data_IF_306269167072
#
_entry.id   IF_306269167072
#
_cell.length_a   1.000
_cell.length_b   1.000
_cell.length_c   1.000
_cell.angle_alpha   90.00
_cell.angle_beta   90.00
_cell.angle_gamma   90.00
#
_symmetry.space_group_name_H-M   'P 1'
#
loop_
_entity.id
_entity.type
_entity.pdbx_description
1 polymer ?
#
# COMPACT_ATOMS: atom_id res chain seq x y z
N UNK A 1 -4.27 -14.81 -16.24
CA UNK A 1 -5.78 -14.38 -15.66
C UNK A 1 -5.69 -13.38 -16.43
N UNK A 2 -6.68 -13.47 -17.40
CA UNK A 2 -7.24 -12.73 -18.13
C UNK A 2 -9.16 -12.12 -18.26
N UNK A 3 -9.72 -13.00 -17.01
CA UNK A 3 -11.07 -12.72 -16.85
C UNK A 3 -11.37 -11.50 -15.99
N UNK A 4 -12.01 -10.47 -17.42
CA UNK A 4 -12.60 -9.35 -16.86
C UNK A 4 -13.67 -9.44 -15.60
N UNK A 5 -14.33 -10.66 -15.49
CA UNK A 5 -15.29 -10.95 -14.34
C UNK A 5 -14.60 -11.00 -13.04
N UNK A 6 -13.50 -11.22 -12.80
CA UNK A 6 -12.96 -11.21 -11.24
C UNK A 6 -12.33 -10.20 -11.17
N UNK A 7 -11.64 -9.30 -12.30
CA UNK A 7 -10.57 -8.05 -11.82
C UNK A 7 -11.97 -6.59 -11.97
N UNK A 8 -13.06 -6.72 -12.51
CA UNK A 8 -13.53 -5.54 -12.24
C UNK A 8 -13.84 -5.30 -10.78
N UNK A 9 -14.77 -6.31 -10.18
CA UNK A 9 -15.01 -6.15 -8.73
C UNK A 9 -13.91 -5.54 -7.40
N UNK A 10 -12.82 -6.42 -8.09
CA UNK A 10 -11.22 -6.20 -6.90
C UNK A 10 -10.88 -5.38 -7.62
N UNK A 11 -11.04 -4.41 -8.74
CA UNK A 11 -10.47 -3.12 -8.89
C UNK A 11 -11.07 -1.89 -8.44
N UNK A 12 -12.40 -2.49 -8.47
CA UNK A 12 -13.31 -1.33 -7.71
C UNK A 12 -13.17 -1.17 -6.41
N UNK A 13 -12.40 -2.13 -6.10
CA UNK A 13 -12.71 -2.56 -4.43
C UNK A 13 -10.91 -1.90 -3.73
N UNK A 14 -10.34 -1.91 -5.08
CA UNK A 14 -8.94 -1.73 -4.32
C UNK A 14 -8.62 -0.40 -5.31
N UNK A 15 -9.35 0.64 -6.04
CA UNK A 15 -9.31 2.11 -6.61
C UNK A 15 -8.18 2.84 -5.74
N UNK A 16 -8.12 2.84 -4.61
CA UNK A 16 -7.32 3.82 -3.69
C UNK A 16 -5.80 3.42 -4.13
N UNK A 17 -5.85 2.20 -3.45
CA UNK A 17 -3.95 1.54 -3.70
C UNK A 17 -4.02 1.78 -5.43
N UNK A 18 -4.47 1.48 -6.03
CA UNK A 18 -4.20 1.92 -7.56
C UNK A 18 -4.14 3.02 -8.06
N UNK A 19 -4.89 3.94 -7.52
CA UNK A 19 -4.35 5.63 -7.74
C UNK A 19 -2.76 6.17 -7.36
N UNK A 20 -2.56 5.52 -6.42
CA UNK A 20 -1.11 5.59 -5.75
C UNK A 20 -0.22 5.23 -6.57
N UNK A 21 -0.41 3.86 -7.23
CA UNK A 21 1.20 3.08 -7.68
C UNK A 21 0.79 3.53 -9.35
N UNK A 22 -0.28 4.14 -9.80
CA UNK A 22 -0.30 4.51 -11.39
C UNK A 22 0.03 3.03 -12.23
N UNK A 23 -0.33 2.99 -13.61
CA UNK A 23 -0.30 2.25 -14.32
C UNK A 23 1.21 1.57 -14.78
N UNK A 24 1.31 0.32 -14.77
CA UNK A 24 2.61 0.26 -14.98
C UNK A 24 2.24 -1.15 -16.87
N UNK A 25 2.89 -0.45 -18.03
CA UNK A 25 2.64 -1.16 -19.03
C UNK A 25 3.73 -2.30 -19.40
N UNK A 26 5.11 -1.58 -18.60
CA UNK A 26 6.21 -2.69 -18.85
C UNK A 26 6.13 -3.83 -18.32
N UNK A 27 5.74 -4.62 -17.12
CA UNK A 27 5.72 -6.04 -16.46
C UNK A 27 4.23 -6.05 -16.56
N UNK A 28 2.99 -5.54 -16.57
CA UNK A 28 1.79 -5.85 -16.49
C UNK A 28 0.85 -5.93 -17.58
N UNK A 29 1.57 -5.63 -18.96
CA UNK A 29 0.96 -5.72 -20.11
C UNK A 29 -0.29 -4.43 -20.06
N UNK A 30 -0.23 -2.69 -19.48
CA UNK A 30 -1.24 -2.57 -19.19
C UNK A 30 -1.93 -2.55 -18.69
N UNK A 31 -1.32 -2.93 -16.98
CA UNK A 31 -2.54 -2.97 -16.09
C UNK A 31 -1.91 -2.63 -14.54
N UNK A 32 -2.27 -2.75 -13.70
CA UNK A 32 -1.41 -2.66 -12.71
C UNK A 32 -0.80 -3.67 -11.89
N UNK A 33 -0.07 -3.17 -11.58
CA UNK A 33 0.96 -3.92 -10.40
C UNK A 33 0.87 -4.69 -9.15
N UNK A 34 -0.06 -5.75 -9.01
CA UNK A 34 -0.46 -6.27 -7.95
C UNK A 34 -0.10 -7.81 -7.57
N UNK A 35 0.84 -7.53 -6.15
CA UNK A 35 2.16 -8.60 -6.28
C UNK A 35 1.88 -9.08 -4.86
N UNK A 36 2.23 -10.55 -4.45
CA UNK A 36 2.54 -10.91 -3.37
C UNK A 36 1.16 -10.88 -1.90
N UNK A 37 0.50 -11.03 -2.48
CA UNK A 37 -0.96 -11.22 -1.77
C UNK A 37 -0.26 -12.12 -0.03
N UNK A 38 -0.67 -11.79 0.89
CA UNK A 38 -0.58 -12.78 2.19
C UNK A 38 -2.06 -13.03 2.82
N UNK A 39 -2.91 -13.94 3.03
CA UNK A 39 -3.61 -14.65 3.60
C UNK A 39 -4.10 -14.38 5.08
N UNK A 40 -4.44 -13.74 5.99
CA UNK A 40 -4.57 -14.31 7.49
C UNK A 40 -5.78 -14.56 7.89
N UNK A 41 -6.30 -14.93 8.59
CA UNK A 41 -7.77 -15.07 9.69
C UNK A 41 -7.24 -14.22 10.77
N UNK A 42 -8.54 -12.89 11.23
CA UNK A 42 -8.16 -12.18 12.18
C UNK A 42 -9.28 -12.52 13.14
N UNK A 43 -9.16 -13.37 14.19
CA UNK A 43 -11.01 -13.44 15.12
C UNK A 43 -11.00 -12.44 15.41
N UNK A 44 -10.37 -11.73 15.95
CA UNK A 44 -10.57 -10.69 16.81
C UNK A 44 -11.31 -9.12 15.97
N UNK A 45 -11.37 -8.95 14.33
CA UNK A 45 -11.53 -8.31 13.56
C UNK A 45 -13.20 -8.51 13.71
N UNK A 46 -14.04 -7.16 14.19
CA UNK A 46 -15.32 -6.71 14.38
C UNK A 46 -15.73 -5.86 13.46
N UNK A 47 -17.10 -6.68 12.43
CA UNK A 47 -17.55 -6.14 11.74
C UNK A 47 -18.67 -5.43 11.96
N UNK A 48 -19.29 -4.04 11.05
CA UNK A 48 -20.30 -3.42 11.54
C UNK A 48 -21.48 -4.09 12.42
N UNK A 49 -21.83 -5.52 12.03
CA UNK A 49 -22.82 -6.02 12.53
C UNK A 49 -22.60 -6.79 13.82
N UNK A 50 -21.53 -6.16 14.16
CA UNK A 50 -21.09 -6.71 15.62
C UNK A 50 -20.18 -8.17 15.58
N UNK A 51 -20.50 -8.78 14.83
CA UNK A 51 -20.17 -10.50 14.47
C UNK A 51 -18.63 -10.38 14.00
N UNK A 52 -17.50 -11.45 14.44
CA UNK A 52 -16.68 -11.40 14.74
C UNK A 52 -15.98 -12.20 13.19
N UNK A 53 -14.16 -12.13 13.56
CA UNK A 53 -13.59 -12.88 12.67
C UNK A 53 -13.35 -12.57 11.39
N UNK A 54 -12.40 -12.31 10.77
CA UNK A 54 -12.24 -12.04 8.92
C UNK A 54 -10.89 -12.67 8.60
N UNK A 55 -11.40 -12.77 6.98
CA UNK A 55 -9.78 -13.47 6.37
C UNK A 55 -9.56 -11.77 5.89
N UNK A 56 -8.39 -11.65 5.98
CA UNK A 56 -7.14 -10.10 5.98
C UNK A 56 -6.40 -10.60 4.41
N UNK A 57 -6.28 -9.92 3.65
CA UNK A 57 -5.40 -10.01 2.70
C UNK A 57 -4.93 -9.05 2.46
N UNK A 58 -3.66 -8.94 2.70
CA UNK A 58 -2.53 -8.26 2.63
C UNK A 58 -2.02 -7.99 0.97
N UNK A 59 -2.01 -7.06 0.50
CA UNK A 59 -1.48 -7.00 -0.41
C UNK A 59 -0.66 -5.89 -1.04
N UNK A 60 -0.01 -5.91 -2.30
CA UNK A 60 1.25 -4.25 -2.45
C UNK A 60 0.90 -4.44 -4.04
N UNK A 61 0.32 -2.61 -4.86
CA UNK A 61 0.38 -2.05 -5.55
C UNK A 61 1.65 -1.31 -5.63
N UNK A 62 2.54 -1.61 -6.84
CA UNK A 62 3.51 -1.09 -7.64
C UNK A 62 3.19 -0.23 -8.81
N UNK A 63 4.68 0.52 -9.15
CA UNK A 63 4.81 0.72 -10.29
C UNK A 63 6.76 0.82 -10.39
N UNK A 64 7.05 1.37 -11.62
CA UNK A 64 8.45 1.16 -11.98
C UNK A 64 9.84 2.02 -11.30
N UNK A 65 9.36 2.97 -10.16
CA UNK A 65 9.99 3.65 -9.73
C UNK A 65 9.94 3.66 -7.96
N UNK A 66 9.30 2.67 -7.34
CA UNK A 66 9.35 2.59 -6.42
C UNK A 66 7.97 2.91 -5.59
N UNK A 67 7.34 3.55 -6.73
CA UNK A 67 5.91 3.99 -6.20
C UNK A 67 4.87 2.73 -5.72
N UNK A 68 5.17 2.95 -4.56
CA UNK A 68 3.61 1.42 -3.85
C UNK A 68 3.68 1.50 -3.15
N UNK A 69 2.24 0.81 -2.61
CA UNK A 69 1.70 1.00 -1.29
C UNK A 69 1.34 -0.25 -0.99
N UNK A 70 1.33 -0.58 0.03
CA UNK A 70 0.58 -2.19 0.96
C UNK A 70 -1.07 -1.48 1.32
N UNK A 71 -1.78 -2.23 1.40
CA UNK A 71 -3.41 -1.97 1.21
C UNK A 71 -3.67 -3.29 2.32
N UNK A 72 -5.13 -3.46 2.88
CA UNK A 72 -5.57 -4.43 3.27
C UNK A 72 -7.15 -4.61 2.87
N UNK A 73 -7.72 -5.65 2.78
CA UNK A 73 -8.92 -5.79 2.23
C UNK A 73 -9.46 -6.99 3.29
N UNK A 74 -11.44 -7.35 3.40
CA UNK A 74 -11.40 -8.04 4.21
C UNK A 74 -12.50 -9.02 3.71
N UNK A 75 -12.73 -9.97 4.05
CA UNK A 75 -14.02 -10.79 3.81
C UNK A 75 -14.57 -11.64 4.71
N UNK A 76 -15.56 -12.09 5.05
CA UNK A 76 -15.82 -13.29 5.81
C UNK A 76 -15.63 -14.78 5.62
N UNK A 77 -15.58 -14.55 4.22
CA UNK A 77 -15.26 -16.12 3.34
C UNK A 77 -13.71 -16.10 2.90
N UNK A 78 -12.84 -17.27 2.73
CA UNK A 78 -11.97 -17.24 2.92
C UNK A 78 -11.33 -17.01 0.45
N UNK A 79 -12.55 -17.50 0.28
CA UNK A 79 -12.72 -17.40 -0.86
C UNK A 79 -13.19 -15.66 -1.79
N UNK A 80 -13.53 -14.81 -0.94
CA UNK A 80 -14.24 -13.36 -1.28
C UNK A 80 -15.38 -13.56 -1.24
N UNK A 81 -16.18 -12.62 -1.55
CA UNK A 81 -14.95 -11.37 -2.48
C UNK A 81 -14.57 -10.29 -1.09
N UNK A 82 -13.50 -10.03 -1.62
CA UNK A 82 -13.09 -8.68 -0.55
C UNK A 82 -13.02 -7.93 -0.68
N UNK A 83 -13.32 -7.00 0.55
CA UNK A 83 -13.38 -5.57 0.34
C UNK A 83 -12.23 -4.60 0.87
N UNK A 84 -12.20 -3.80 0.25
CA UNK A 84 -10.61 -2.75 0.52
C UNK A 84 -11.09 -2.27 1.57
N UNK A 85 -10.24 -2.05 2.56
CA UNK A 85 -10.79 -0.97 3.95
C UNK A 85 -9.57 0.30 4.24
N UNK A 86 -8.22 -0.26 4.33
CA UNK A 86 -7.44 0.80 4.06
C UNK A 86 -5.75 0.61 3.23
N UNK A 87 -5.01 1.59 2.77
CA UNK A 87 -3.72 1.77 2.61
C UNK A 87 -2.92 2.39 3.64
N UNK A 88 -2.03 1.30 4.27
CA UNK A 88 -1.55 1.14 5.40
C UNK A 88 -0.03 2.00 4.97
N UNK A 89 0.82 1.28 4.43
CA UNK A 89 2.47 2.04 3.91
C UNK A 89 2.41 2.54 2.62
N UNK A 90 2.87 3.62 2.67
CA UNK A 90 3.19 4.55 1.53
C UNK A 90 4.91 4.39 0.50
N UNK A 91 5.39 4.19 -0.36
CA UNK A 91 7.01 4.55 -0.67
C UNK A 91 6.91 5.01 -2.36
N UNK A 92 8.04 5.76 -2.02
CA UNK A 92 8.14 6.46 -3.47
C UNK A 92 7.59 7.73 -3.59
N UNK A 93 7.18 8.53 -2.55
CA UNK A 93 6.83 10.00 -2.16
C UNK A 93 7.95 10.98 -2.29
N UNK A 94 7.19 12.12 -2.63
CA UNK A 94 8.58 13.19 -2.89
C UNK A 94 7.94 14.03 -1.96
N UNK A 95 8.90 15.34 -1.38
CA UNK A 95 9.19 15.86 -0.59
C UNK A 95 8.15 17.15 -1.10
N UNK A 96 7.98 17.15 -2.39
CA UNK A 96 7.03 17.98 -2.77
C UNK A 96 6.20 18.05 -4.04
N UNK A 97 5.02 18.30 -4.42
CA UNK A 97 4.06 18.26 -5.71
C UNK A 97 5.24 17.57 -6.99
N UNK A 98 5.29 16.83 -7.08
CA UNK A 98 5.60 16.05 -8.58
C UNK A 98 4.50 14.75 -9.19
N UNK A 99 3.65 15.75 -10.41
CA UNK A 99 2.79 15.16 -10.88
C UNK A 99 3.71 14.25 -11.58
N UNK A 100 3.21 12.56 -11.59
CA UNK A 100 3.74 11.90 -12.50
C UNK A 100 3.16 10.98 -12.87
N UNK A 101 2.95 10.85 -14.62
CA UNK A 101 2.06 10.60 -15.31
C UNK A 101 2.44 9.36 -16.08
N UNK A 102 1.28 8.34 -16.01
CA UNK A 102 1.49 7.13 -16.54
C UNK A 102 0.69 6.47 -17.44
N UNK A 103 1.35 5.82 -18.83
CA UNK A 103 0.18 5.90 -19.70
C UNK A 103 0.04 4.33 -20.32
N UNK A 104 -0.53 3.88 -20.20
CA UNK A 104 -1.11 1.73 -20.49
C UNK A 104 -1.92 2.21 -22.09
N UNK A 105 -1.57 1.48 -22.67
CA UNK A 105 -2.26 1.17 -24.50
C UNK A 105 -3.51 0.35 -23.80
N UNK A 106 -3.55 -0.12 -22.86
CA UNK A 106 -5.11 -1.11 -22.21
C UNK A 106 -6.43 -0.03 -21.80
N UNK A 107 -5.61 0.89 -20.92
CA UNK A 107 -6.36 1.18 -19.86
C UNK A 107 -5.63 3.02 -20.02
N UNK A 108 -5.38 3.40 -20.82
CA UNK A 108 -5.46 5.12 -20.71
C UNK A 108 -4.38 5.85 -20.21
N UNK A 109 -4.34 6.90 -19.52
CA UNK A 109 -3.42 7.89 -18.90
C UNK A 109 -3.96 8.21 -17.80
N UNK A 110 -2.75 8.17 -16.57
CA UNK A 110 -3.20 8.12 -15.19
C UNK A 110 -1.91 9.20 -14.70
N UNK A 111 -2.17 10.26 -13.95
CA UNK A 111 -1.61 11.52 -13.47
C UNK A 111 -1.71 11.10 -11.92
N UNK A 112 -0.91 10.85 -11.08
CA UNK A 112 -0.76 11.27 -9.69
C UNK A 112 -0.12 11.99 -9.11
N UNK A 113 0.26 12.66 -8.37
CA UNK A 113 1.02 13.71 -7.69
C UNK A 113 1.87 12.58 -6.47
N UNK A 114 2.65 13.24 -6.60
CA UNK A 114 3.80 11.96 -5.58
C UNK A 114 4.02 12.73 -4.31
N UNK A 115 3.51 13.53 -4.32
CA UNK A 115 3.69 14.53 -3.32
C UNK A 115 3.35 13.79 -1.70
N UNK A 116 3.94 14.36 -0.54
CA UNK A 116 3.67 12.95 0.57
C UNK A 116 2.84 13.02 1.19
N UNK A 117 2.04 14.73 1.37
CA UNK A 117 0.86 14.80 1.90
C UNK A 117 -0.26 14.14 0.72
N UNK A 118 -0.07 14.01 0.11
CA UNK A 118 -0.85 12.45 -0.89
C UNK A 118 -1.08 11.38 -0.42
N UNK A 119 -0.19 11.29 0.82
CA UNK A 119 -0.30 9.63 1.61
C UNK A 119 -0.99 9.98 3.11
N UNK A 120 -0.24 8.79 3.76
CA UNK A 120 -1.15 8.69 4.60
C UNK A 120 0.26 8.83 5.80
N UNK A 121 1.40 9.17 5.43
CA UNK A 121 2.38 9.09 6.15
C UNK A 121 2.61 10.47 7.22
N UNK A 122 1.71 11.78 7.07
CA UNK A 122 1.42 12.82 7.83
C UNK A 122 0.63 12.27 9.33
N UNK A 123 -0.61 11.26 8.78
CA UNK A 123 -1.55 11.14 9.93
C UNK A 123 -0.84 10.16 11.13
N UNK A 124 0.01 9.14 10.18
CA UNK A 124 0.91 8.21 11.19
C UNK A 124 2.33 9.21 12.05
N UNK A 125 2.55 10.27 11.58
CA UNK A 125 3.47 10.56 11.95
C UNK A 125 2.84 11.65 13.32
N UNK A 126 1.57 11.92 12.99
CA UNK A 126 1.15 12.63 13.79
C UNK A 126 0.40 12.11 15.11
N UNK A 127 0.10 10.85 14.72
CA UNK A 127 -0.38 9.79 15.73
C UNK A 127 0.75 9.67 16.69
N UNK A 128 2.15 9.61 15.95
CA UNK A 128 3.36 8.43 16.87
C UNK A 128 4.29 9.82 17.58
N UNK A 129 3.80 11.22 16.96
CA UNK A 129 4.60 12.28 18.36
C UNK A 129 3.32 13.01 18.58
N UNK A 130 2.27 12.60 18.65
CA UNK A 130 0.78 13.57 19.27
C UNK A 130 1.30 14.93 18.94
N UNK A 131 1.33 14.81 17.17
CA UNK A 131 1.75 16.78 17.01
C UNK A 131 0.40 16.88 16.71
N UNK A 132 -0.38 18.16 15.99
CA UNK A 132 -1.12 18.78 15.97
C UNK A 132 -0.86 18.92 14.25
N UNK A 133 0.24 19.66 13.69
CA UNK A 133 0.57 19.78 12.66
C UNK A 133 1.77 19.06 12.11
N UNK A 134 2.02 18.93 11.01
CA UNK A 134 3.41 18.65 10.65
C UNK A 134 3.38 18.94 9.22
N UNK A 135 4.96 19.76 8.88
CA UNK A 135 5.21 19.89 8.16
C UNK A 135 6.53 19.06 7.54
N UNK A 136 6.88 19.31 6.37
CA UNK A 136 8.38 18.42 5.21
C UNK A 136 9.38 18.55 6.81
N UNK A 137 9.51 19.39 7.52
CA UNK A 137 10.79 19.67 8.40
C UNK A 137 10.66 18.81 9.29
N UNK A 138 8.94 18.38 9.81
CA UNK A 138 8.74 17.35 10.83
C UNK A 138 9.21 15.61 10.71
N UNK A 139 9.10 15.44 9.20
CA UNK A 139 9.71 14.24 8.64
C UNK A 139 10.92 13.72 9.05
N UNK A 140 11.79 13.00 8.97
CA UNK A 140 13.05 12.22 9.31
C UNK A 140 13.49 12.96 7.63
N UNK A 141 14.67 13.15 7.71
CA UNK A 141 15.22 14.59 6.44
C UNK A 141 15.77 12.92 5.90
N UNK A 142 15.94 11.47 6.83
CA UNK A 142 16.08 10.15 5.97
C UNK A 142 15.12 10.12 4.72
N UNK A 143 14.17 10.01 5.35
CA UNK A 143 13.01 9.90 4.48
C UNK A 143 12.89 10.36 2.72
N UNK A 144 13.76 11.15 2.57
CA UNK A 144 14.33 11.60 1.33
C UNK A 144 15.68 12.41 0.74
N UNK A 145 16.10 11.57 -0.19
CA UNK A 145 17.32 11.95 -1.10
C UNK A 145 16.86 13.12 -1.72
N UNK A 146 17.45 14.63 -1.98
CA UNK A 146 16.34 15.83 -2.27
C UNK A 146 15.21 15.84 -2.44
N UNK A 147 14.53 15.42 -3.62
CA UNK A 147 12.81 15.77 -3.63
C UNK A 147 12.59 13.95 -3.01
N UNK A 148 13.28 12.99 -3.87
CA UNK A 148 13.08 12.20 -4.02
C UNK A 148 12.82 10.97 -3.00
N UNK A 149 11.90 10.12 -2.62
CA UNK A 149 12.60 8.74 -1.57
C UNK A 149 13.09 8.13 -1.35
N UNK A 150 13.80 7.82 0.00
CA UNK A 150 14.92 7.44 -0.16
C UNK A 150 15.27 5.89 -0.15
N UNK A 151 15.33 5.54 -0.92
CA UNK A 151 15.48 3.85 -1.48
C UNK A 151 16.72 3.57 -0.34
N UNK A 152 17.88 4.59 -0.44
CA UNK A 152 18.98 3.06 0.04
C UNK A 152 18.45 3.27 1.81
N UNK A 153 17.35 3.90 2.52
CA UNK A 153 17.30 3.42 4.16
C UNK A 153 15.94 3.35 4.00
N UNK A 154 15.23 3.36 3.57
CA UNK A 154 13.30 2.43 3.22
C UNK A 154 13.20 2.02 2.42
N UNK A 155 12.28 0.79 2.97
CA UNK A 155 12.04 -0.05 2.18
C UNK A 155 10.87 0.30 0.78
N UNK A 156 10.67 -0.49 -0.55
CA UNK A 156 9.75 -0.35 -1.02
C UNK A 156 8.56 -0.89 -0.34
N UNK A 157 7.21 -0.12 -0.99
CA UNK A 157 6.26 -0.97 0.10
C UNK A 157 5.78 -2.10 -0.50
N UNK A 158 5.90 -2.94 -0.42
CA UNK A 158 5.97 -4.03 -1.05
C UNK A 158 6.23 -5.91 -0.58
N UNK A 159 5.46 -6.81 -0.94
CA UNK A 159 5.66 -7.88 -0.27
C UNK A 159 5.72 -8.29 1.20
N UNK A 160 4.38 -7.61 1.60
CA UNK A 160 3.82 -8.07 2.77
C UNK A 160 3.70 -9.36 3.28
N UNK A 161 3.81 -9.61 4.84
CA UNK A 161 3.88 -10.94 5.15
C UNK A 161 3.22 -11.07 6.82
N UNK A 162 2.24 -11.60 7.23
CA UNK A 162 1.73 -11.21 8.31
C UNK A 162 1.99 -12.53 8.95
N UNK A 163 2.27 -12.72 10.57
CA UNK A 163 2.69 -13.45 11.19
C UNK A 163 1.93 -12.67 12.79
N UNK A 164 1.68 -14.51 13.52
CA UNK A 164 1.29 -13.79 15.10
C UNK A 164 3.04 -13.86 15.84
N UNK A 165 3.17 -13.67 16.93
CA UNK A 165 4.02 -13.95 17.79
C UNK A 165 3.36 -14.98 18.65
N UNK A 166 4.36 -15.09 19.81
CA UNK A 166 3.60 -16.21 21.07
C UNK A 166 2.95 -15.80 21.84
N UNK A 167 2.34 -14.47 21.69
CA UNK A 167 2.14 -13.58 22.54
C UNK A 167 0.36 -13.16 22.12
N UNK A 168 0.84 -13.61 20.86
CA UNK A 168 -0.63 -12.83 19.90
C UNK A 168 -0.88 -11.93 19.09
N UNK A 169 0.37 -11.30 19.32
CA UNK A 169 0.65 -10.12 18.29
C UNK A 169 0.61 -9.82 17.28
N UNK A 170 0.25 -9.54 16.53
CA UNK A 170 0.07 -9.23 14.85
C UNK A 170 1.42 -8.58 14.46
N UNK A 171 1.74 -9.55 13.36
CA UNK A 171 3.32 -8.69 12.97
C UNK A 171 3.00 -8.53 11.14
N UNK A 172 3.88 -7.46 10.90
CA UNK A 172 4.07 -7.66 9.32
C UNK A 172 5.17 -7.36 8.82
N UNK A 173 6.23 -8.66 8.20
CA UNK A 173 7.27 -8.12 7.65
C UNK A 173 7.24 -7.98 5.89
N UNK A 174 7.77 -6.58 5.44
CA UNK A 174 7.56 -6.28 4.37
C UNK A 174 8.90 -5.56 3.86
N UNK A 175 9.39 -4.97 2.44
CA UNK A 175 9.89 -4.44 1.53
C UNK A 175 10.63 -5.47 0.69
N UNK A 176 11.63 -4.99 0.40
CA UNK A 176 12.70 -5.84 -0.57
C UNK A 176 12.97 -4.32 -1.71
N UNK A 177 14.05 -4.97 -2.85
CA UNK A 177 15.22 -4.29 -3.43
C UNK A 177 15.44 -3.13 -3.33
N UNK A 178 14.72 -1.92 -1.91
CA UNK A 178 15.68 -0.76 -1.37
C UNK A 178 15.46 -1.10 0.12
N UNK A 179 16.27 -0.42 0.75
CA UNK A 179 16.06 -0.32 2.32
C UNK A 179 16.46 -1.40 3.11
N UNK A 180 15.91 -3.00 2.40
CA UNK A 180 15.77 -3.85 2.95
C UNK A 180 14.90 -4.49 3.54
N UNK A 181 14.28 -5.55 4.77
CA UNK A 181 13.24 -6.03 4.78
C UNK A 181 12.82 -5.04 6.32
N UNK A 182 11.65 -5.01 6.49
CA UNK A 182 11.31 -4.12 7.96
C UNK A 182 10.01 -4.81 8.65
N UNK A 183 9.68 -4.85 10.19
CA UNK A 183 8.81 -4.86 11.14
C UNK A 183 8.45 -3.91 11.34
N UNK A 184 6.72 -4.31 11.32
CA UNK A 184 5.56 -3.41 12.15
C UNK A 184 4.83 -4.28 13.04
N UNK A 185 4.46 -3.57 14.50
CA UNK A 185 3.37 -4.16 15.01
C UNK A 185 2.03 -3.79 14.61
#
# INVERSE_FOLDING_TARGET
YTNSSLYGPLADSLAESFAWAGLNDEDQKGGYAVWAPDITYNENYVWEDGSKGAYMMYYCTSSTAFRSCIGYAVCKNVDGPYTYVDTLIYSGFTKTSNPVTTTSNNMGTKTVDTWYTNTNIVDVYKTATQKTDISVDDLSSDYFNGNNYNTNLYPNAIDPAIFYDKDGGMWMAYGSWSGGIYLLE
#
